data_IF_886888474547
#
_entry.id   IF_886888474547
#
_cell.length_a   1.000
_cell.length_b   1.000
_cell.length_c   1.000
_cell.angle_alpha   90.00
_cell.angle_beta   90.00
_cell.angle_gamma   90.00
#
_symmetry.space_group_name_H-M   'P 1'
#
loop_
_entity.id
_entity.type
_entity.pdbx_description
1 polymer ?
#
# COMPACT_ATOMS: atom_id res chain seq x y z
N UNK A 1 -6.99 -2.11 -10.65
CA UNK A 1 -7.37 -2.39 -9.34
C UNK A 1 -6.57 -3.43 -8.88
N UNK A 2 -7.19 -4.84 -8.97
CA UNK A 2 -7.09 -5.90 -8.37
C UNK A 2 -5.39 -6.27 -8.22
N UNK A 3 -4.81 -6.21 -8.88
CA UNK A 3 -3.39 -6.30 -9.57
C UNK A 3 -2.09 -5.34 -7.96
N UNK A 4 -2.88 -4.18 -8.46
CA UNK A 4 -2.40 -3.13 -7.77
C UNK A 4 -2.50 -3.37 -6.11
N UNK A 5 -3.87 -3.85 -5.68
CA UNK A 5 -4.07 -4.32 -4.10
C UNK A 5 -3.34 -5.76 -3.74
N UNK A 6 -2.44 -6.43 -5.02
CA UNK A 6 -2.06 -7.57 -4.68
C UNK A 6 -0.67 -7.29 -4.54
N UNK A 7 -0.31 -6.33 -5.30
CA UNK A 7 1.28 -6.06 -5.26
C UNK A 7 1.48 -5.03 -3.86
N UNK A 8 0.99 -4.36 -3.66
CA UNK A 8 0.63 -3.24 -2.10
C UNK A 8 0.72 -4.68 -1.48
N UNK A 9 0.10 -5.49 -1.20
CA UNK A 9 0.08 -6.51 -0.01
C UNK A 9 1.58 -7.59 0.09
N UNK A 10 1.87 -7.47 -1.14
CA UNK A 10 2.86 -8.56 -1.24
C UNK A 10 4.01 -8.00 -1.31
N UNK A 11 4.30 -7.02 -1.92
CA UNK A 11 5.25 -6.01 -1.42
C UNK A 11 5.24 -5.70 0.30
N UNK A 12 4.29 -5.10 0.97
CA UNK A 12 4.42 -4.88 2.17
C UNK A 12 4.80 -6.06 3.11
N UNK A 13 4.38 -6.90 2.72
CA UNK A 13 4.61 -8.20 3.35
C UNK A 13 6.00 -8.96 3.29
N UNK A 14 6.60 -9.05 2.27
CA UNK A 14 7.89 -9.08 1.78
C UNK A 14 8.66 -8.07 2.74
N UNK A 15 8.54 -6.96 2.48
CA UNK A 15 9.56 -5.48 3.06
C UNK A 15 9.20 -5.90 4.39
N UNK A 16 8.27 -6.69 5.24
CA UNK A 16 8.21 -6.70 6.13
C UNK A 16 9.05 -7.56 6.70
N UNK A 17 8.79 -8.86 6.17
CA UNK A 17 9.21 -10.35 6.72
C UNK A 17 11.22 -9.74 6.73
N UNK A 18 11.63 -9.45 5.23
CA UNK A 18 12.98 -8.56 5.01
C UNK A 18 13.56 -8.01 6.45
N UNK A 19 12.41 -7.21 6.88
CA UNK A 19 12.86 -6.47 8.33
C UNK A 19 13.36 -6.98 8.93
N UNK A 20 12.46 -7.63 9.63
CA UNK A 20 12.40 -8.97 11.11
C UNK A 20 13.94 -9.37 10.87
N UNK A 21 14.74 -10.05 9.50
CA UNK A 21 15.70 -10.31 9.52
C UNK A 21 16.78 -9.19 9.31
N UNK A 22 16.76 -8.57 8.80
CA UNK A 22 17.51 -7.40 8.12
C UNK A 22 17.84 -6.95 9.59
N UNK A 23 16.81 -6.03 10.40
CA UNK A 23 17.17 -5.07 11.53
C UNK A 23 18.20 -5.86 12.91
N UNK A 24 17.77 -7.32 13.52
CA UNK A 24 18.33 -7.80 14.23
C UNK A 24 19.83 -8.00 13.75
N UNK A 25 20.01 -8.04 12.43
CA UNK A 25 21.56 -9.02 11.71
C UNK A 25 22.09 -7.28 11.98
N UNK A 26 21.55 -5.98 11.18
CA UNK A 26 21.96 -4.80 11.50
C UNK A 26 22.55 -4.58 12.30
N UNK A 27 21.91 -4.29 13.95
CA UNK A 27 21.92 -4.26 14.93
C UNK A 27 23.72 -4.99 15.63
N UNK A 28 23.50 -6.33 15.52
CA UNK A 28 24.39 -7.01 15.87
C UNK A 28 26.14 -7.00 14.68
N UNK A 29 26.10 -6.46 13.73
CA UNK A 29 27.14 -6.63 13.09
C UNK A 29 27.56 -5.36 12.88
N UNK A 30 26.74 -4.10 13.28
CA UNK A 30 26.66 -2.55 12.15
C UNK A 30 26.57 -2.02 13.31
N UNK A 31 25.38 -1.82 13.96
CA UNK A 31 25.39 -0.86 15.19
C UNK A 31 25.49 -1.22 16.51
N UNK A 32 26.15 -2.40 16.74
CA UNK A 32 26.94 -2.91 18.26
C UNK A 32 27.12 -1.81 19.00
N UNK A 33 28.31 -0.74 18.75
CA UNK A 33 28.93 0.06 19.44
C UNK A 33 28.40 1.47 18.79
N UNK A 34 27.14 1.44 18.35
CA UNK A 34 26.74 2.90 17.93
C UNK A 34 24.84 3.51 19.05
N UNK A 35 25.08 4.41 19.39
CA UNK A 35 24.35 5.17 20.23
C UNK A 35 23.10 5.12 19.22
N UNK A 36 22.12 5.22 20.28
CA UNK A 36 20.55 5.08 19.28
C UNK A 36 20.44 6.20 18.43
N UNK A 37 20.84 7.26 18.44
CA UNK A 37 20.64 8.21 17.23
C UNK A 37 21.49 7.71 15.79
N UNK A 38 22.53 7.31 15.96
CA UNK A 38 23.06 6.82 14.96
C UNK A 38 22.34 5.63 13.83
N UNK A 39 22.07 5.01 14.27
CA UNK A 39 21.18 3.87 14.25
C UNK A 39 20.34 4.39 13.77
N UNK A 40 19.16 4.88 14.34
CA UNK A 40 17.76 5.45 13.30
C UNK A 40 18.30 6.51 12.86
N UNK A 41 19.39 7.72 12.49
CA UNK A 41 19.58 8.51 11.40
C UNK A 41 19.95 7.19 10.23
N UNK A 42 21.28 6.23 10.30
CA UNK A 42 21.47 5.37 9.57
C UNK A 42 20.55 4.56 8.48
N UNK A 43 19.39 4.29 9.43
CA UNK A 43 17.96 3.51 9.19
C UNK A 43 17.27 4.45 8.39
N UNK A 44 17.21 5.69 8.69
CA UNK A 44 16.39 6.46 7.82
C UNK A 44 17.12 7.26 6.56
N UNK A 45 18.35 6.80 6.77
CA UNK A 45 19.48 7.69 5.51
C UNK A 45 20.84 7.07 5.69
N UNK A 46 21.09 5.91 4.88
CA UNK A 46 22.28 5.33 5.22
C UNK A 46 23.54 5.63 4.47
N UNK A 47 23.53 7.01 3.32
CA UNK A 47 23.97 8.05 2.52
C UNK A 47 25.21 8.74 3.46
N UNK A 48 24.93 9.93 4.52
CA UNK A 48 25.71 10.13 4.72
C UNK A 48 26.90 9.69 5.71
N UNK A 49 26.29 8.17 6.20
CA UNK A 49 27.23 7.29 7.11
C UNK A 49 28.66 6.70 6.13
N UNK A 50 28.02 6.59 4.63
CA UNK A 50 29.07 5.93 3.53
C UNK A 50 29.88 6.98 3.66
N UNK A 51 29.22 8.57 3.37
CA UNK A 51 30.53 9.53 2.89
C UNK A 51 30.93 9.82 3.77
N UNK A 52 30.83 10.10 5.12
CA UNK A 52 31.71 10.05 6.22
C UNK A 52 32.74 9.01 6.91
N UNK A 53 32.51 7.66 5.96
CA UNK A 53 33.84 6.50 6.12
C UNK A 53 33.37 6.12 7.15
N UNK A 54 32.33 6.02 8.20
CA UNK A 54 31.57 5.27 8.98
C UNK A 54 31.39 3.85 9.10
N UNK A 55 30.56 3.64 7.43
CA UNK A 55 30.15 2.50 7.27
C UNK A 55 31.10 1.52 5.97
N UNK A 56 31.27 0.34 5.68
CA UNK A 56 32.07 -0.17 4.72
C UNK A 56 30.84 0.06 3.27
N UNK A 57 31.45 0.01 2.19
CA UNK A 57 30.04 -0.04 0.78
C UNK A 57 29.46 -1.82 1.07
N UNK A 58 29.87 -2.72 1.52
CA UNK A 58 29.12 -4.14 1.33
C UNK A 58 27.79 -3.72 2.74
N UNK A 59 28.63 -2.67 4.01
CA UNK A 59 27.46 -2.17 4.78
C UNK A 59 26.26 -1.45 4.62
N UNK A 60 26.96 -0.33 3.75
CA UNK A 60 25.99 0.12 3.03
C UNK A 60 24.98 -0.25 2.42
N UNK A 61 25.23 -0.98 1.28
CA UNK A 61 24.26 -2.10 0.32
C UNK A 61 23.55 -2.46 1.54
N UNK A 62 23.45 -3.11 2.54
CA UNK A 62 23.23 -3.96 3.85
C UNK A 62 21.81 -3.12 4.28
N UNK A 63 22.72 -1.75 4.76
CA UNK A 63 22.00 -0.61 5.34
C UNK A 63 21.02 -0.38 4.22
N UNK A 64 21.18 0.08 3.00
CA UNK A 64 20.23 0.69 2.21
C UNK A 64 19.14 -0.18 2.30
N UNK A 65 19.28 -1.73 2.02
CA UNK A 65 18.14 -2.86 1.74
C UNK A 65 17.36 -2.55 2.83
N UNK A 66 17.73 -2.41 4.15
CA UNK A 66 17.21 -2.86 5.39
C UNK A 66 16.25 -1.13 5.79
N UNK A 67 17.08 0.19 5.23
CA UNK A 67 16.26 0.99 5.10
C UNK A 67 15.02 1.30 4.50
N UNK A 68 14.60 1.17 2.89
CA UNK A 68 13.90 0.60 1.84
C UNK A 68 12.90 -0.33 2.70
N UNK A 69 13.42 -1.16 3.06
CA UNK A 69 12.13 -2.30 3.77
C UNK A 69 11.49 -1.74 4.94
N UNK A 70 12.08 -1.30 5.59
CA UNK A 70 11.74 -0.54 7.01
C UNK A 70 10.88 0.61 6.79
N UNK A 71 11.11 1.42 5.93
CA UNK A 71 10.36 2.49 5.26
C UNK A 71 9.30 2.29 4.03
N UNK A 72 9.48 1.28 3.14
CA UNK A 72 8.46 1.18 2.44
C UNK A 72 7.38 -0.08 2.70
N UNK A 73 7.93 -0.91 2.85
CA UNK A 73 6.61 -2.15 3.98
C UNK A 73 5.40 -1.33 4.82
N UNK A 74 6.16 -0.59 6.04
CA UNK A 74 4.84 0.52 6.80
C UNK A 74 3.67 1.18 5.94
N UNK A 75 4.82 1.96 4.70
CA UNK A 75 3.78 2.59 3.86
C UNK A 75 3.03 2.15 3.03
N UNK A 76 3.85 1.20 2.22
CA UNK A 76 2.76 -0.02 1.16
C UNK A 76 1.41 -0.54 1.86
N UNK A 77 1.54 -0.89 3.56
CA UNK A 77 0.75 -1.67 4.21
C UNK A 77 -0.45 -0.33 4.55
N UNK A 78 0.11 1.19 4.47
CA UNK A 78 -0.84 1.80 4.99
C UNK A 78 -1.51 2.03 3.75
N UNK A 79 -1.01 2.32 2.41
CA UNK A 79 -1.78 2.34 1.49
C UNK A 79 -2.74 1.09 1.10
N UNK A 80 -2.31 -0.21 1.50
CA UNK A 80 -2.98 -1.24 1.28
C UNK A 80 -4.74 -1.09 2.33
N UNK A 81 -3.95 -0.82 3.50
CA UNK A 81 -5.60 -0.40 3.81
C UNK A 81 -6.56 0.38 3.61
N UNK A 82 -6.24 1.72 3.28
CA UNK A 82 -6.62 2.65 2.52
C UNK A 82 -7.25 2.59 1.39
N UNK A 83 -6.64 1.32 0.42
CA UNK A 83 -8.00 0.84 -0.83
C UNK A 83 -8.34 -0.22 -0.69
N UNK A 84 -8.23 -0.58 0.78
CA UNK A 84 -9.13 -1.60 1.14
C UNK A 84 -10.29 -1.54 1.22
N UNK A 85 -10.13 -0.04 2.47
CA UNK A 85 -11.88 0.56 2.89
C UNK A 85 -12.12 1.28 1.73
N UNK A 86 -11.40 1.81 0.57
CA UNK A 86 -12.29 2.07 -0.19
C UNK A 86 -12.84 0.66 -1.45
N UNK A 87 -12.23 0.04 -1.26
CA UNK A 87 -12.87 -1.55 -1.90
C UNK A 87 -14.57 -2.09 -0.92
N UNK A 88 -13.67 -1.79 0.27
CA UNK A 88 -15.55 -2.12 1.41
C UNK A 88 -16.60 -1.09 1.39
N UNK A 89 -16.36 0.04 0.37
CA UNK A 89 -17.74 0.87 0.28
C UNK A 89 -17.93 0.80 -1.36
N UNK A 90 -17.33 0.00 -2.34
CA UNK A 90 -17.05 0.22 -3.53
C UNK A 90 -16.67 1.97 -3.82
N UNK A 91 -15.71 2.34 -3.31
CA UNK A 91 -15.61 3.53 -3.92
C UNK A 91 -14.05 3.93 -4.69
N UNK A 92 -14.08 4.15 -5.71
CA UNK A 92 -12.88 5.01 -6.07
C UNK A 92 -12.60 6.42 -5.30
N UNK A 93 -10.98 6.06 -5.95
CA UNK A 93 -9.79 7.27 -5.33
C UNK A 93 -10.94 8.56 -5.96
N UNK A 94 -11.27 9.10 -6.53
CA UNK A 94 -11.64 10.21 -7.20
C UNK A 94 -12.93 10.30 -6.36
N UNK A 95 -14.49 9.38 -6.58
CA UNK A 95 -15.13 9.15 -5.96
C UNK A 95 -14.97 9.76 -4.03
N UNK A 96 -14.13 9.06 -3.19
CA UNK A 96 -13.41 9.48 -2.22
C UNK A 96 -13.19 10.76 -2.09
N UNK A 97 -12.47 11.51 -2.98
CA UNK A 97 -12.24 13.09 -2.95
C UNK A 97 -13.21 13.89 -3.07
N UNK A 98 -14.04 13.73 -4.14
CA UNK A 98 -15.44 14.17 -4.41
C UNK A 98 -16.22 14.48 -3.41
N UNK A 99 -16.22 13.48 -2.56
CA UNK A 99 -17.26 12.74 -1.17
C UNK A 99 -16.56 13.74 -0.13
N UNK A 100 -15.40 14.27 0.19
CA UNK A 100 -15.31 15.52 1.26
C UNK A 100 -14.41 16.55 0.79
N UNK A 101 -14.73 16.99 -0.77
CA UNK A 101 -14.72 17.93 -1.06
C UNK A 101 -15.53 18.99 -0.58
N UNK A 102 -15.13 19.89 0.69
CA UNK A 102 -16.12 21.33 0.57
C UNK A 102 -17.04 22.36 0.11
N UNK A 103 -16.24 22.42 -1.59
CA UNK A 103 -16.62 23.00 -2.29
C UNK A 103 -17.19 22.28 -3.45
N UNK A 104 -17.71 22.03 -4.07
CA UNK A 104 -17.94 21.21 -5.45
C UNK A 104 -17.59 22.08 -6.29
N UNK A 105 -16.96 23.69 -6.26
CA UNK A 105 -17.11 24.21 -7.62
C UNK A 105 -15.01 24.01 -8.40
N UNK A 106 -14.49 23.23 -7.69
CA UNK A 106 -13.09 22.89 -8.02
C UNK A 106 -13.14 21.44 -9.00
N UNK A 107 -14.21 20.71 -9.25
CA UNK A 107 -14.01 19.85 -9.95
C UNK A 107 -15.13 19.67 -10.85
N UNK A 108 -14.56 20.24 -12.15
CA UNK A 108 -15.45 20.78 -13.49
C UNK A 108 -15.75 18.92 -13.87
N UNK A 109 -17.21 18.80 -13.72
CA UNK A 109 -17.69 17.62 -14.61
C UNK A 109 -19.18 17.88 -14.59
N UNK A 110 -19.98 18.29 -15.90
CA UNK A 110 -20.63 18.35 -16.06
C UNK A 110 -22.18 17.95 -15.39
N UNK A 111 -22.94 18.98 -15.21
CA UNK A 111 -23.85 18.77 -13.83
C UNK A 111 -24.71 17.67 -13.60
N UNK A 112 -24.81 16.82 -14.42
CA UNK A 112 -25.74 15.78 -14.73
C UNK A 112 -25.14 14.13 -14.37
N UNK A 113 -24.09 14.02 -14.19
CA UNK A 113 -23.06 13.07 -13.73
C UNK A 113 -22.83 13.37 -11.94
N UNK A 114 -22.79 14.20 -11.46
CA UNK A 114 -22.26 14.95 -10.01
C UNK A 114 -23.24 14.51 -8.67
N UNK A 115 -24.10 13.07 -9.16
CA UNK A 115 -25.16 12.65 -8.16
C UNK A 115 -23.60 11.81 -7.68
N UNK A 116 -24.17 11.62 -5.72
CA UNK A 116 -23.52 10.56 -5.31
C UNK A 116 -23.70 9.25 -5.20
N UNK A 117 -23.93 8.35 -5.99
CA UNK A 117 -24.04 7.13 -6.39
C UNK A 117 -24.17 6.03 -5.62
N UNK A 118 -24.64 5.77 -4.29
CA UNK A 118 -24.23 4.75 -3.91
C UNK A 118 -23.83 2.87 -4.12
N UNK A 119 -22.77 3.03 -4.81
CA UNK A 119 -22.71 1.37 -5.20
C UNK A 119 -21.96 0.78 -4.44
N UNK A 120 -22.42 0.90 -2.38
CA UNK A 120 -22.21 -0.10 -1.88
C UNK A 120 -23.47 -0.73 -1.70
N UNK A 121 -23.08 -2.08 -2.47
CA UNK A 121 -23.43 -3.23 -1.90
C UNK A 121 -23.40 -3.99 -0.77
N UNK A 122 -22.76 -3.53 0.16
CA UNK A 122 -22.06 -4.64 1.00
C UNK A 122 -20.57 -4.88 0.86
N UNK A 123 -19.94 -4.50 2.55
CA UNK A 123 -18.62 -5.00 2.03
C UNK A 123 -18.10 -6.60 1.12
N UNK A 124 -19.19 -7.26 1.28
CA UNK A 124 -18.75 -8.98 1.35
C UNK A 124 -18.88 -8.90 -0.92
N UNK A 125 -20.10 -8.10 -1.19
CA UNK A 125 -20.34 -8.03 -2.49
C UNK A 125 -19.54 -6.86 -2.87
N UNK A 126 -18.93 -5.67 -2.57
CA UNK A 126 -18.09 -4.78 -3.23
C UNK A 126 -16.69 -5.67 -3.53
N UNK A 127 -15.67 -6.47 -2.24
CA UNK A 127 -14.44 -6.84 -2.17
C UNK A 127 -14.81 -8.32 -3.56
N UNK A 128 -16.26 -8.80 -3.62
CA UNK A 128 -16.04 -9.60 -4.76
C UNK A 128 -16.58 -9.54 -6.57
N UNK A 129 -17.03 -7.83 -6.04
CA UNK A 129 -17.09 -7.49 -7.34
C UNK A 129 -15.40 -6.85 -7.38
N UNK A 130 -14.66 -6.23 -6.87
CA UNK A 130 -13.41 -6.09 -6.90
C UNK A 130 -12.23 -7.23 -7.24
N UNK A 131 -12.36 -7.96 -6.60
CA UNK A 131 -11.61 -9.38 -6.10
C UNK A 131 -11.93 -10.31 -6.60
N UNK A 132 -12.92 -10.62 -7.00
CA UNK A 132 -13.36 -11.67 -7.83
C UNK A 132 -14.09 -12.97 -6.47
N UNK A 133 -14.70 -13.94 -6.61
CA UNK A 133 -15.33 -14.83 -5.88
C UNK A 133 -14.05 -15.69 -5.01
N UNK A 134 -13.07 -15.63 -5.72
CA UNK A 134 -11.98 -16.29 -5.13
C UNK A 134 -10.50 -15.08 -4.67
N UNK A 135 -11.40 -14.24 -3.84
CA UNK A 135 -10.25 -12.87 -3.99
C UNK A 135 -9.06 -13.61 -2.62
N UNK A 136 -9.72 -14.36 -1.26
CA UNK A 136 -8.58 -15.57 -0.54
C UNK A 136 -7.61 -15.83 -1.22
N UNK A 137 -7.71 -16.34 -2.32
CA UNK A 137 -6.52 -16.74 -3.23
C UNK A 137 -5.97 -16.02 -4.00
N UNK A 138 -6.23 -15.06 -4.51
CA UNK A 138 -5.95 -13.91 -4.60
C UNK A 138 -4.71 -13.41 -3.90
N UNK A 139 -4.79 -13.38 -2.56
CA UNK A 139 -3.66 -12.98 -1.64
C UNK A 139 -2.60 -13.92 -1.62
N UNK A 140 -3.04 -15.08 -1.77
CA UNK A 140 -1.94 -16.32 -1.95
C UNK A 140 -0.82 -16.31 -2.91
N UNK A 141 -1.64 -16.11 -3.94
CA UNK A 141 -1.21 -16.05 -5.28
C UNK A 141 -2.07 -15.22 -6.13
N UNK A 142 -0.58 -14.15 -6.18
CA UNK A 142 -0.60 -12.72 -6.96
C UNK A 142 -1.19 -13.19 -8.53
N UNK A 143 -0.60 -13.93 -9.10
CA UNK A 143 -0.57 -14.09 -10.91
C UNK A 143 -2.10 -14.93 -11.08
N UNK A 144 -2.82 -15.03 -9.82
CA UNK A 144 -3.99 -15.97 -10.27
C UNK A 144 -5.15 -14.84 -11.46
N UNK A 145 -5.56 -15.39 -12.35
CA UNK A 145 -6.47 -14.24 -13.55
C UNK A 145 -7.55 -14.14 -12.28
N UNK A 146 -8.35 -13.10 -12.18
CA UNK A 146 -9.33 -12.56 -11.90
C UNK A 146 -10.47 -12.23 -13.02
N UNK A 147 -11.62 -12.93 -12.71
CA UNK A 147 -12.68 -12.98 -13.60
C UNK A 147 -13.13 -11.83 -13.15
N UNK A 148 -13.87 -10.83 -13.55
CA UNK A 148 -14.66 -9.69 -12.99
C UNK A 148 -16.10 -10.13 -12.99
N UNK A 149 -16.53 -9.45 -11.88
CA UNK A 149 -18.71 -9.68 -12.47
C UNK A 149 -19.02 -8.75 -13.01
N UNK A 150 -18.36 -7.41 -13.48
CA UNK A 150 -18.83 -6.21 -14.04
C UNK A 150 -18.06 -6.54 -15.29
N UNK A 151 -18.86 -5.45 -16.37
CA UNK A 151 -17.77 -4.95 -17.68
C UNK A 151 -16.94 -3.91 -17.78
N UNK A 152 -17.35 -3.04 -16.44
CA UNK A 152 -16.73 -1.86 -15.95
C UNK A 152 -17.32 -0.99 -16.72
N UNK A 153 -18.37 -0.77 -17.41
CA UNK A 153 -19.30 -0.28 -17.80
C UNK A 153 -20.44 0.54 -17.04
N UNK A 154 -21.45 -0.41 -16.30
CA UNK A 154 -22.44 -0.53 -15.38
C UNK A 154 -21.89 -1.37 -14.86
N UNK A 155 -22.66 -0.89 -13.65
CA UNK A 155 -22.60 -1.45 -11.74
C UNK A 155 -23.62 -1.44 -11.03
N UNK A 156 -23.64 -2.23 -10.10
CA UNK A 156 -24.87 -2.21 -9.71
C UNK A 156 -25.08 -0.83 -8.86
N UNK A 157 -26.47 -0.68 -8.48
CA UNK A 157 -26.61 0.25 -7.61
C UNK A 157 -27.19 -0.29 -5.67
N UNK A 158 -27.35 0.57 -5.13
CA UNK A 158 -27.67 0.64 -3.55
C UNK A 158 -29.02 0.64 -4.15
N UNK A 159 -30.15 -0.02 -4.01
CA UNK A 159 -31.42 0.73 -3.84
C UNK A 159 -31.88 0.42 -2.18
N UNK A 160 -31.80 1.52 -1.60
CA UNK A 160 -31.79 2.59 -0.40
C UNK A 160 -33.26 1.70 0.19
#
# INVERSE_FOLDING_TARGET
MVYFIRLLFHLAFACCLASIFNVPYAFHLIYYDWSPWQWIFCVLNPVPFILIGWISISQFFFCLMTSLCVILGPTMFILFLYHLRQILRNQTSVEALISKAQNPTQILYEEHDLKPLNYDCGWRANLEQVMGKRWLLGFLFPCLPVMRSTDGLSFPFSDA
#
